data_IF_049462094071
#
_entry.id   IF_049462094071
#
_cell.length_a   1.000
_cell.length_b   1.000
_cell.length_c   1.000
_cell.angle_alpha   90.00
_cell.angle_beta   90.00
_cell.angle_gamma   90.00
#
_symmetry.space_group_name_H-M   'P 1'
#
loop_
_entity.id
_entity.type
_entity.pdbx_description
1 polymer ?
2 non-polymer ?
3 non-polymer ?
4 non-polymer ?
5 water ?
#
# COMPACT_ATOMS: atom_id res chain seq x y z
N UNK A 3 -15.93 18.18 -1.42
CA UNK A 3 -15.75 18.08 -2.87
C UNK A 3 -14.79 16.95 -3.30
N UNK A 4 -13.61 16.79 -2.65
CA UNK A 4 -12.71 15.70 -3.04
C UNK A 4 -13.32 14.32 -2.83
N UNK A 5 -13.67 14.01 -1.58
CA UNK A 5 -14.28 12.72 -1.29
C UNK A 5 -15.61 12.55 -2.00
N UNK A 6 -16.37 13.63 -2.12
CA UNK A 6 -17.68 13.55 -2.76
C UNK A 6 -17.55 13.21 -4.24
N UNK A 7 -16.52 13.73 -4.90
CA UNK A 7 -16.29 13.41 -6.31
C UNK A 7 -15.72 12.00 -6.48
N UNK A 8 -14.87 11.57 -5.54
CA UNK A 8 -14.31 10.23 -5.63
C UNK A 8 -15.41 9.18 -5.54
N UNK A 9 -16.40 9.40 -4.69
CA UNK A 9 -17.47 8.42 -4.53
C UNK A 9 -18.45 8.42 -5.71
N UNK A 10 -18.66 9.58 -6.33
CA UNK A 10 -19.51 9.61 -7.52
C UNK A 10 -18.90 8.79 -8.66
N UNK A 11 -17.59 8.95 -8.88
CA UNK A 11 -16.93 8.20 -9.93
C UNK A 11 -16.94 6.71 -9.61
N UNK A 12 -16.92 6.35 -8.32
CA UNK A 12 -17.09 4.95 -7.95
C UNK A 12 -18.40 4.39 -8.49
N UNK A 13 -19.49 5.14 -8.29
CA UNK A 13 -20.78 4.70 -8.83
C UNK A 13 -20.73 4.57 -10.34
N UNK A 14 -20.09 5.53 -11.02
CA UNK A 14 -19.97 5.46 -12.47
C UNK A 14 -19.14 4.24 -12.90
N UNK A 15 -18.00 4.02 -12.24
CA UNK A 15 -17.15 2.88 -12.58
C UNK A 15 -17.89 1.57 -12.33
N UNK A 16 -18.52 1.46 -11.16
CA UNK A 16 -19.23 0.23 -10.83
C UNK A 16 -20.33 -0.06 -11.84
N UNK A 17 -21.09 0.97 -12.22
CA UNK A 17 -22.20 0.76 -13.15
C UNK A 17 -21.70 0.33 -14.52
N UNK A 18 -20.56 0.87 -14.96
CA UNK A 18 -19.98 0.40 -16.22
C UNK A 18 -19.54 -1.05 -16.12
N UNK A 19 -18.83 -1.41 -15.04
CA UNK A 19 -18.33 -2.77 -14.90
C UNK A 19 -19.46 -3.77 -14.85
N UNK A 20 -20.52 -3.45 -14.10
CA UNK A 20 -21.63 -4.40 -13.94
C UNK A 20 -22.48 -4.48 -15.20
N UNK A 21 -22.75 -3.34 -15.84
CA UNK A 21 -23.48 -3.38 -17.10
C UNK A 21 -22.69 -4.11 -18.18
N UNK A 22 -21.37 -3.90 -18.21
CA UNK A 22 -20.53 -4.64 -19.16
C UNK A 22 -20.70 -6.15 -18.98
N UNK A 23 -20.68 -6.62 -17.73
CA UNK A 23 -20.92 -8.03 -17.47
C UNK A 23 -22.30 -8.46 -17.94
N UNK A 24 -23.32 -7.64 -17.70
CA UNK A 24 -24.67 -7.96 -18.12
C UNK A 24 -24.78 -7.99 -19.64
N UNK A 25 -24.21 -6.99 -20.31
CA UNK A 25 -24.43 -6.79 -21.74
C UNK A 25 -23.43 -7.51 -22.63
N UNK A 26 -22.21 -7.75 -22.14
CA UNK A 26 -21.17 -8.34 -22.97
C UNK A 26 -20.66 -9.69 -22.47
N UNK A 27 -20.95 -10.08 -21.24
CA UNK A 27 -20.45 -11.33 -20.68
C UNK A 27 -21.57 -12.26 -20.25
N UNK A 28 -22.82 -11.93 -20.58
CA UNK A 28 -23.96 -12.85 -20.46
C UNK A 28 -24.25 -13.19 -18.99
N UNK A 29 -24.01 -12.24 -18.08
CA UNK A 29 -24.17 -12.49 -16.67
C UNK A 29 -25.61 -12.29 -16.23
N UNK A 30 -26.10 -13.22 -15.43
CA UNK A 30 -27.45 -13.16 -14.91
C UNK A 30 -27.55 -12.14 -13.77
N UNK A 31 -28.76 -11.61 -13.52
CA UNK A 31 -28.90 -10.59 -12.46
C UNK A 31 -28.47 -11.07 -11.09
N UNK A 32 -28.75 -12.32 -10.72
CA UNK A 32 -28.34 -12.83 -9.41
C UNK A 32 -26.83 -12.69 -9.23
N UNK A 33 -26.05 -13.02 -10.26
CA UNK A 33 -24.60 -12.89 -10.13
C UNK A 33 -24.16 -11.44 -10.20
N UNK A 34 -24.85 -10.60 -10.97
CA UNK A 34 -24.48 -9.18 -11.03
C UNK A 34 -24.64 -8.55 -9.65
N UNK A 35 -25.76 -8.83 -8.98
CA UNK A 35 -25.97 -8.27 -7.64
C UNK A 35 -24.97 -8.86 -6.65
N UNK A 36 -24.63 -10.14 -6.81
CA UNK A 36 -23.60 -10.75 -5.99
C UNK A 36 -22.26 -10.03 -6.15
N UNK A 37 -21.88 -9.72 -7.39
CA UNK A 37 -20.62 -9.03 -7.61
C UNK A 37 -20.68 -7.57 -7.17
N UNK A 38 -21.83 -6.92 -7.30
CA UNK A 38 -21.97 -5.57 -6.76
C UNK A 38 -21.72 -5.55 -5.26
N UNK A 39 -22.26 -6.54 -4.55
CA UNK A 39 -22.04 -6.60 -3.10
C UNK A 39 -20.59 -6.90 -2.79
N UNK A 40 -19.97 -7.85 -3.50
CA UNK A 40 -18.57 -8.17 -3.26
C UNK A 40 -17.67 -6.95 -3.52
N UNK A 41 -17.96 -6.20 -4.58
CA UNK A 41 -17.17 -5.00 -4.89
C UNK A 41 -17.31 -3.96 -3.78
N UNK A 42 -18.55 -3.71 -3.34
CA UNK A 42 -18.77 -2.76 -2.25
C UNK A 42 -18.05 -3.20 -0.98
N UNK A 43 -18.07 -4.49 -0.69
CA UNK A 43 -17.49 -5.01 0.55
C UNK A 43 -15.97 -4.87 0.55
N UNK A 44 -15.33 -5.08 -0.59
CA UNK A 44 -13.88 -5.14 -0.62
C UNK A 44 -13.22 -3.81 -0.97
N UNK A 45 -13.93 -2.93 -1.70
CA UNK A 45 -13.33 -1.69 -2.16
C UNK A 45 -13.74 -0.47 -1.34
N UNK A 46 -14.82 -0.54 -0.57
CA UNK A 46 -15.30 0.58 0.23
C UNK A 46 -15.04 0.32 1.70
N UNK A 47 -14.99 1.42 2.46
CA UNK A 47 -14.84 1.35 3.90
C UNK A 47 -13.47 1.73 4.43
N UNK A 48 -12.47 1.81 3.57
CA UNK A 48 -11.15 2.25 3.98
C UNK A 48 -11.09 3.76 4.09
N UNK A 49 -9.87 4.28 4.04
CA UNK A 49 -9.67 5.72 4.11
C UNK A 49 -9.42 6.36 2.75
N UNK A 50 -9.09 5.55 1.73
CA UNK A 50 -8.93 6.01 0.35
C UNK A 50 -7.73 6.93 0.17
N UNK A 51 -6.73 6.82 1.04
CA UNK A 51 -5.59 7.73 0.95
C UNK A 51 -4.81 7.54 -0.35
N UNK A 52 -4.72 6.31 -0.85
CA UNK A 52 -4.06 6.09 -2.13
C UNK A 52 -4.84 6.74 -3.27
N UNK A 53 -6.16 6.58 -3.26
CA UNK A 53 -6.96 7.10 -4.35
C UNK A 53 -7.11 8.61 -4.32
N UNK A 54 -7.30 9.17 -3.12
CA UNK A 54 -7.42 10.63 -3.02
C UNK A 54 -6.09 11.32 -3.32
N UNK A 55 -4.96 10.62 -3.10
CA UNK A 55 -3.66 11.20 -3.42
C UNK A 55 -3.54 11.49 -4.92
N UNK A 56 -4.11 10.63 -5.75
CA UNK A 56 -4.08 10.88 -7.20
C UNK A 56 -4.82 12.17 -7.52
N UNK A 57 -5.95 12.41 -6.86
CA UNK A 57 -6.74 13.59 -7.14
C UNK A 57 -6.00 14.84 -6.68
N UNK A 58 -5.35 14.77 -5.52
CA UNK A 58 -4.63 15.92 -4.99
C UNK A 58 -3.45 16.31 -5.86
N UNK A 59 -2.71 15.31 -6.38
CA UNK A 59 -1.63 15.61 -7.32
C UNK A 59 -2.20 16.23 -8.58
N UNK A 60 -3.39 15.79 -9.00
CA UNK A 60 -3.98 16.31 -10.24
C UNK A 60 -4.43 17.75 -10.09
N UNK A 61 -5.02 18.09 -8.94
CA UNK A 61 -5.51 19.46 -8.75
C UNK A 61 -4.35 20.43 -8.51
N UNK A 62 -3.25 19.96 -7.93
CA UNK A 62 -2.10 20.83 -7.69
C UNK A 62 -1.36 21.16 -8.97
N UNK A 63 -1.57 20.39 -10.04
CA UNK A 63 -0.86 20.61 -11.29
C UNK A 63 -1.68 21.39 -12.31
N UNK A 64 -3.01 21.38 -12.21
CA UNK A 64 -3.81 22.25 -13.04
C UNK A 64 -3.84 23.69 -12.53
N UNK A 65 -3.25 23.95 -11.37
CA UNK A 65 -3.10 25.29 -10.84
C UNK A 65 -1.76 25.92 -11.21
N UNK A 66 -0.81 25.12 -11.70
CA UNK A 66 0.50 25.64 -12.11
C UNK A 66 1.15 24.60 -13.02
N UNK A 67 0.96 24.77 -14.33
CA UNK A 67 1.51 23.85 -15.32
C UNK A 67 3.03 23.94 -15.38
N UNK A 77 -10.71 24.59 -18.20
CA UNK A 77 -12.14 24.35 -18.22
C UNK A 77 -12.49 22.94 -18.69
N UNK A 78 -12.24 22.66 -19.97
CA UNK A 78 -12.47 21.33 -20.50
C UNK A 78 -11.36 20.37 -20.10
N UNK A 79 -10.11 20.85 -20.10
CA UNK A 79 -9.01 20.01 -19.64
C UNK A 79 -9.08 19.74 -18.15
N UNK A 80 -9.61 20.70 -17.36
CA UNK A 80 -9.73 20.49 -15.93
C UNK A 80 -10.66 19.32 -15.62
N UNK A 81 -11.89 19.38 -16.15
CA UNK A 81 -12.89 18.34 -15.83
C UNK A 81 -12.41 16.97 -16.28
N UNK A 82 -11.71 16.89 -17.41
CA UNK A 82 -11.25 15.61 -17.93
C UNK A 82 -10.12 15.05 -17.07
N UNK A 83 -9.12 15.88 -16.76
CA UNK A 83 -7.99 15.42 -15.95
C UNK A 83 -8.47 14.98 -14.56
N UNK A 84 -9.43 15.70 -13.99
CA UNK A 84 -9.93 15.35 -12.66
C UNK A 84 -10.70 14.04 -12.69
N UNK A 85 -11.48 13.80 -13.74
CA UNK A 85 -12.18 12.53 -13.87
C UNK A 85 -11.19 11.38 -14.08
N UNK A 86 -10.18 11.60 -14.92
CA UNK A 86 -9.14 10.59 -15.11
C UNK A 86 -8.41 10.30 -13.81
N UNK A 87 -8.16 11.33 -13.00
CA UNK A 87 -7.51 11.12 -11.72
C UNK A 87 -8.37 10.25 -10.80
N UNK A 88 -9.69 10.43 -10.87
CA UNK A 88 -10.59 9.63 -10.03
C UNK A 88 -10.59 8.17 -10.47
N UNK A 89 -10.55 7.92 -11.78
CA UNK A 89 -10.50 6.54 -12.26
C UNK A 89 -9.17 5.91 -11.85
N UNK A 90 -8.07 6.66 -11.94
CA UNK A 90 -6.78 6.16 -11.50
C UNK A 90 -6.77 5.89 -10.00
N UNK A 91 -7.44 6.75 -9.22
CA UNK A 91 -7.55 6.50 -7.79
C UNK A 91 -8.27 5.19 -7.49
N UNK A 92 -9.31 4.88 -8.26
CA UNK A 92 -10.03 3.65 -7.99
C UNK A 92 -9.27 2.43 -8.50
N UNK A 93 -8.43 2.60 -9.52
CA UNK A 93 -7.54 1.50 -9.92
C UNK A 93 -6.67 1.05 -8.75
N UNK A 94 -6.06 2.01 -8.05
CA UNK A 94 -5.21 1.66 -6.91
C UNK A 94 -6.04 1.08 -5.77
N UNK A 95 -7.23 1.65 -5.52
CA UNK A 95 -8.08 1.13 -4.45
C UNK A 95 -8.54 -0.30 -4.76
N UNK A 96 -8.91 -0.56 -6.02
CA UNK A 96 -9.25 -1.93 -6.40
C UNK A 96 -8.04 -2.85 -6.28
N UNK A 97 -6.86 -2.35 -6.64
CA UNK A 97 -5.63 -3.13 -6.48
C UNK A 97 -5.37 -3.44 -5.01
N UNK A 98 -5.58 -2.46 -4.13
CA UNK A 98 -5.47 -2.70 -2.69
C UNK A 98 -6.48 -3.74 -2.23
N UNK A 99 -7.74 -3.63 -2.69
CA UNK A 99 -8.74 -4.64 -2.36
C UNK A 99 -8.29 -6.03 -2.81
N UNK A 100 -7.65 -6.11 -3.99
CA UNK A 100 -7.15 -7.38 -4.49
C UNK A 100 -6.10 -7.98 -3.56
N UNK A 101 -5.16 -7.16 -3.09
CA UNK A 101 -4.12 -7.65 -2.19
C UNK A 101 -4.70 -8.11 -0.86
N UNK A 102 -5.72 -7.41 -0.35
CA UNK A 102 -6.33 -7.80 0.91
C UNK A 102 -7.06 -9.13 0.81
N UNK A 103 -7.77 -9.35 -0.31
CA UNK A 103 -8.43 -10.64 -0.53
C UNK A 103 -7.38 -11.75 -0.61
N UNK A 104 -6.29 -11.51 -1.35
CA UNK A 104 -5.22 -12.51 -1.42
C UNK A 104 -4.64 -12.79 -0.04
N UNK A 105 -4.53 -11.75 0.80
CA UNK A 105 -3.95 -11.92 2.12
C UNK A 105 -4.89 -12.68 3.05
N UNK A 106 -6.21 -12.57 2.83
CA UNK A 106 -7.16 -13.32 3.64
C UNK A 106 -7.16 -14.81 3.30
N UNK A 107 -6.93 -15.15 2.03
CA UNK A 107 -6.89 -16.56 1.64
C UNK A 107 -5.77 -17.29 2.36
N UNK A 108 -4.67 -16.59 2.66
CA UNK A 108 -3.55 -17.25 3.32
C UNK A 108 -3.90 -17.68 4.74
N UNK A 109 -4.58 -16.82 5.51
CA UNK A 109 -4.86 -17.10 6.91
C UNK A 109 -6.25 -17.67 7.16
N UNK A 110 -7.15 -17.64 6.17
CA UNK A 110 -8.48 -18.19 6.37
C UNK A 110 -8.48 -19.70 6.53
N UNK A 111 -7.43 -20.38 6.06
CA UNK A 111 -7.32 -21.83 6.20
C UNK A 111 -5.87 -22.27 6.03
N UNK A 123 -14.73 -32.79 -1.35
CA UNK A 123 -15.73 -31.74 -1.37
C UNK A 123 -15.10 -30.36 -1.62
N UNK A 124 -15.52 -29.69 -2.70
CA UNK A 124 -14.96 -28.38 -3.01
C UNK A 124 -15.47 -27.31 -2.06
N UNK A 125 -14.55 -26.50 -1.54
CA UNK A 125 -14.91 -25.41 -0.64
C UNK A 125 -15.23 -24.18 -1.49
N UNK A 126 -16.52 -23.92 -1.69
CA UNK A 126 -16.93 -22.86 -2.61
C UNK A 126 -16.58 -21.48 -2.06
N UNK A 127 -16.45 -21.32 -0.75
CA UNK A 127 -16.08 -20.02 -0.21
C UNK A 127 -14.63 -19.68 -0.53
N UNK A 128 -13.74 -20.67 -0.51
CA UNK A 128 -12.36 -20.46 -0.92
C UNK A 128 -12.25 -20.32 -2.43
N UNK A 129 -13.08 -21.06 -3.17
CA UNK A 129 -13.14 -20.86 -4.62
C UNK A 129 -13.60 -19.46 -4.97
N UNK A 130 -14.61 -18.96 -4.26
CA UNK A 130 -15.12 -17.63 -4.56
C UNK A 130 -14.15 -16.55 -4.09
N UNK A 131 -13.38 -16.82 -3.03
CA UNK A 131 -12.38 -15.85 -2.59
C UNK A 131 -11.27 -15.70 -3.61
N UNK A 132 -10.77 -16.83 -4.12
CA UNK A 132 -9.78 -16.78 -5.18
C UNK A 132 -10.34 -16.06 -6.40
N UNK A 133 -11.58 -16.39 -6.78
CA UNK A 133 -12.23 -15.73 -7.91
C UNK A 133 -12.35 -14.23 -7.66
N UNK A 134 -12.77 -13.84 -6.45
CA UNK A 134 -12.84 -12.42 -6.10
C UNK A 134 -11.50 -11.73 -6.32
N UNK A 135 -10.41 -12.37 -5.89
CA UNK A 135 -9.10 -11.75 -6.06
C UNK A 135 -8.76 -11.54 -7.52
N UNK A 136 -9.08 -12.52 -8.37
CA UNK A 136 -8.82 -12.38 -9.80
C UNK A 136 -9.69 -11.28 -10.41
N UNK A 137 -10.97 -11.22 -10.02
CA UNK A 137 -11.85 -10.20 -10.59
C UNK A 137 -11.42 -8.79 -10.21
N UNK A 138 -11.01 -8.60 -8.95
CA UNK A 138 -10.63 -7.25 -8.51
C UNK A 138 -9.43 -6.73 -9.28
N UNK A 139 -8.43 -7.58 -9.51
CA UNK A 139 -7.29 -7.17 -10.33
C UNK A 139 -7.71 -6.90 -11.77
N UNK A 140 -8.50 -7.80 -12.36
CA UNK A 140 -8.92 -7.62 -13.75
C UNK A 140 -9.78 -6.38 -13.91
N UNK A 141 -10.53 -6.01 -12.87
CA UNK A 141 -11.33 -4.79 -12.93
C UNK A 141 -10.45 -3.54 -13.06
N UNK A 142 -9.23 -3.56 -12.52
CA UNK A 142 -8.34 -2.41 -12.69
C UNK A 142 -8.01 -2.20 -14.16
N UNK A 143 -7.78 -3.29 -14.89
CA UNK A 143 -7.54 -3.20 -16.33
C UNK A 143 -8.80 -2.78 -17.07
N UNK A 144 -9.94 -3.36 -16.72
CA UNK A 144 -11.16 -3.09 -17.48
C UNK A 144 -11.60 -1.63 -17.36
N UNK A 145 -11.44 -1.04 -16.18
CA UNK A 145 -11.83 0.36 -16.03
C UNK A 145 -10.85 1.30 -16.71
N UNK A 146 -9.57 0.94 -16.76
CA UNK A 146 -8.58 1.77 -17.45
C UNK A 146 -8.77 1.69 -18.96
N UNK A 147 -8.95 0.48 -19.50
CA UNK A 147 -9.11 0.32 -20.93
C UNK A 147 -10.37 1.01 -21.45
N UNK A 148 -11.38 1.18 -20.60
CA UNK A 148 -12.60 1.87 -21.02
C UNK A 148 -12.46 3.38 -20.92
N UNK A 149 -12.20 3.87 -19.70
CA UNK A 149 -12.22 5.32 -19.47
C UNK A 149 -11.02 6.03 -20.09
N UNK A 150 -9.95 5.30 -20.41
CA UNK A 150 -8.78 5.90 -21.05
C UNK A 150 -8.56 5.36 -22.46
N UNK A 151 -9.61 4.80 -23.08
CA UNK A 151 -9.47 4.20 -24.41
C UNK A 151 -8.91 5.19 -25.43
N UNK A 152 -9.24 6.48 -25.30
CA UNK A 152 -8.76 7.51 -26.20
C UNK A 152 -7.72 8.42 -25.55
N UNK A 153 -7.02 7.94 -24.53
CA UNK A 153 -5.97 8.76 -23.95
C UNK A 153 -4.61 8.34 -24.50
N UNK A 154 -3.73 9.31 -24.77
CA UNK A 154 -2.39 8.96 -25.27
C UNK A 154 -1.54 8.21 -24.25
N UNK A 155 -1.86 8.30 -22.96
CA UNK A 155 -1.03 7.69 -21.92
C UNK A 155 -1.51 6.30 -21.52
N UNK A 156 -2.54 5.75 -22.18
CA UNK A 156 -3.09 4.47 -21.75
C UNK A 156 -2.02 3.39 -21.71
N UNK A 157 -1.16 3.32 -22.74
CA UNK A 157 -0.15 2.28 -22.78
C UNK A 157 0.89 2.48 -21.68
N UNK A 158 1.38 3.71 -21.54
CA UNK A 158 2.34 3.99 -20.46
C UNK A 158 1.71 3.74 -19.10
N UNK A 159 0.43 4.12 -18.94
CA UNK A 159 -0.25 3.89 -17.66
C UNK A 159 -0.30 2.41 -17.32
N UNK A 160 -0.71 1.58 -18.27
CA UNK A 160 -0.83 0.15 -18.02
C UNK A 160 0.52 -0.47 -17.66
N UNK A 161 1.60 0.00 -18.32
CA UNK A 161 2.92 -0.59 -18.09
C UNK A 161 3.46 -0.21 -16.72
N UNK A 162 3.32 1.06 -16.33
CA UNK A 162 3.77 1.46 -15.00
C UNK A 162 2.89 0.84 -13.91
N UNK A 163 1.61 0.61 -14.20
CA UNK A 163 0.74 -0.05 -13.24
C UNK A 163 1.10 -1.52 -13.07
N UNK A 164 1.33 -2.23 -14.18
CA UNK A 164 1.67 -3.64 -14.09
C UNK A 164 3.03 -3.84 -13.46
N UNK A 165 3.94 -2.88 -13.62
CA UNK A 165 5.28 -3.03 -13.05
C UNK A 165 5.24 -2.83 -11.54
N UNK A 166 4.42 -1.90 -11.06
CA UNK A 166 4.27 -1.70 -9.61
C UNK A 166 3.59 -2.90 -8.98
N UNK A 167 2.58 -3.46 -9.66
CA UNK A 167 1.92 -4.66 -9.14
C UNK A 167 2.89 -5.83 -9.04
N UNK A 168 3.71 -6.02 -10.07
CA UNK A 168 4.78 -7.01 -10.03
C UNK A 168 5.73 -6.75 -8.86
N UNK A 169 6.13 -5.49 -8.70
CA UNK A 169 6.99 -5.10 -7.58
C UNK A 169 6.40 -5.50 -6.24
N UNK A 170 5.09 -5.36 -6.08
CA UNK A 170 4.46 -5.71 -4.80
C UNK A 170 4.48 -7.21 -4.57
N UNK A 171 4.29 -8.01 -5.62
CA UNK A 171 4.35 -9.46 -5.48
C UNK A 171 5.75 -9.92 -5.12
N UNK A 172 6.77 -9.26 -5.66
CA UNK A 172 8.15 -9.57 -5.27
C UNK A 172 8.37 -9.18 -3.81
N UNK A 173 7.84 -8.04 -3.39
CA UNK A 173 7.95 -7.65 -1.99
C UNK A 173 7.26 -8.62 -1.05
N UNK A 174 6.13 -9.18 -1.48
CA UNK A 174 5.45 -10.21 -0.69
C UNK A 174 6.36 -11.42 -0.50
N UNK A 175 7.04 -11.84 -1.56
CA UNK A 175 7.95 -12.97 -1.46
C UNK A 175 9.06 -12.70 -0.46
N UNK A 176 9.66 -11.49 -0.52
CA UNK A 176 10.69 -11.13 0.44
C UNK A 176 10.16 -11.20 1.86
N UNK A 177 8.92 -10.77 2.08
CA UNK A 177 8.35 -10.71 3.42
C UNK A 177 8.02 -12.10 3.95
N UNK A 178 7.38 -12.92 3.11
CA UNK A 178 6.87 -14.21 3.56
C UNK A 178 8.01 -15.19 3.84
N UNK A 179 9.16 -15.01 3.17
CA UNK A 179 10.27 -15.93 3.32
C UNK A 179 11.43 -15.34 4.12
N UNK A 180 11.19 -14.27 4.87
CA UNK A 180 12.30 -13.61 5.55
C UNK A 180 12.85 -14.42 6.73
N UNK A 181 12.19 -15.52 7.10
CA UNK A 181 12.63 -16.34 8.22
C UNK A 181 13.12 -17.72 7.81
N UNK A 182 13.17 -18.03 6.51
CA UNK A 182 13.60 -19.34 6.06
C UNK A 182 14.67 -19.24 4.97
N UNK A 183 14.92 -20.36 4.30
CA UNK A 183 15.73 -20.42 3.07
C UNK A 183 14.84 -20.99 1.98
N UNK A 184 14.55 -20.17 0.96
CA UNK A 184 13.64 -20.58 -0.10
C UNK A 184 14.23 -21.74 -0.89
N UNK A 185 13.55 -22.89 -0.84
CA UNK A 185 14.00 -24.09 -1.55
C UNK A 185 13.62 -24.03 -3.03
N UNK A 198 15.47 -18.62 10.94
CA UNK A 198 16.66 -18.14 10.26
C UNK A 198 16.70 -16.61 10.27
N UNK A 199 17.55 -16.05 11.13
CA UNK A 199 17.63 -14.62 11.34
C UNK A 199 18.75 -13.95 10.55
N UNK A 200 19.31 -14.65 9.56
CA UNK A 200 20.38 -14.06 8.75
C UNK A 200 19.89 -12.86 7.95
N UNK A 201 18.63 -12.87 7.52
CA UNK A 201 18.08 -11.76 6.75
C UNK A 201 17.43 -10.70 7.62
N UNK A 202 17.51 -10.84 8.95
CA UNK A 202 16.99 -9.84 9.87
C UNK A 202 18.00 -8.70 10.01
N UNK A 203 18.06 -7.90 8.96
CA UNK A 203 18.93 -6.72 8.92
C UNK A 203 18.07 -5.52 8.54
N UNK A 204 18.64 -4.34 8.73
CA UNK A 204 17.92 -3.11 8.43
C UNK A 204 17.81 -2.88 6.93
N UNK A 205 18.85 -3.25 6.17
CA UNK A 205 18.78 -3.07 4.72
C UNK A 205 17.75 -4.01 4.11
N UNK A 206 17.64 -5.24 4.61
CA UNK A 206 16.62 -6.14 4.10
C UNK A 206 15.23 -5.69 4.56
N UNK A 207 15.12 -5.16 5.77
CA UNK A 207 13.85 -4.61 6.22
C UNK A 207 13.39 -3.51 5.27
N UNK A 208 14.31 -2.65 4.85
CA UNK A 208 13.94 -1.59 3.91
C UNK A 208 13.57 -2.15 2.56
N UNK A 209 14.24 -3.22 2.12
CA UNK A 209 13.86 -3.84 0.85
C UNK A 209 12.44 -4.38 0.91
N UNK A 210 12.07 -5.01 2.02
CA UNK A 210 10.71 -5.51 2.15
C UNK A 210 9.72 -4.36 2.10
N UNK A 211 9.93 -3.33 2.91
CA UNK A 211 9.02 -2.19 2.92
C UNK A 211 8.96 -1.53 1.55
N UNK A 212 10.11 -1.37 0.91
CA UNK A 212 10.15 -0.71 -0.39
C UNK A 212 9.28 -1.44 -1.41
N UNK A 213 9.47 -2.74 -1.54
CA UNK A 213 8.79 -3.46 -2.60
C UNK A 213 7.36 -3.84 -2.21
N UNK A 214 7.14 -4.21 -0.95
CA UNK A 214 5.84 -4.71 -0.53
C UNK A 214 4.82 -3.59 -0.32
N UNK A 215 5.27 -2.38 0.02
CA UNK A 215 4.32 -1.35 0.43
C UNK A 215 4.55 0.00 -0.25
N UNK A 216 5.80 0.47 -0.23
CA UNK A 216 6.07 1.85 -0.61
C UNK A 216 5.72 2.14 -2.06
N UNK A 217 6.05 1.21 -2.96
CA UNK A 217 5.87 1.46 -4.39
C UNK A 217 4.41 1.66 -4.76
N UNK A 218 3.51 0.83 -4.24
CA UNK A 218 2.12 0.96 -4.64
C UNK A 218 1.32 1.89 -3.73
N UNK A 219 1.76 2.11 -2.50
CA UNK A 219 1.03 2.98 -1.59
C UNK A 219 1.45 4.44 -1.71
N UNK A 220 2.73 4.70 -1.97
CA UNK A 220 3.23 6.07 -2.01
C UNK A 220 3.68 6.51 -3.40
N UNK A 221 4.46 5.69 -4.10
CA UNK A 221 4.95 6.10 -5.41
C UNK A 221 3.87 6.04 -6.47
N UNK A 222 3.10 4.96 -6.51
CA UNK A 222 2.12 4.77 -7.58
C UNK A 222 1.06 5.87 -7.63
N UNK A 223 0.45 6.31 -6.51
CA UNK A 223 -0.51 7.42 -6.62
C UNK A 223 0.11 8.68 -7.19
N UNK A 224 1.34 9.01 -6.78
CA UNK A 224 1.99 10.21 -7.30
C UNK A 224 2.22 10.10 -8.81
N UNK A 225 2.73 8.96 -9.26
CA UNK A 225 3.01 8.77 -10.68
C UNK A 225 1.72 8.89 -11.49
N UNK A 226 0.64 8.24 -11.06
CA UNK A 226 -0.60 8.29 -11.82
C UNK A 226 -1.16 9.70 -11.86
N UNK A 227 -1.01 10.47 -10.78
CA UNK A 227 -1.43 11.86 -10.81
C UNK A 227 -0.64 12.67 -11.83
N UNK A 228 0.65 12.38 -11.96
CA UNK A 228 1.47 13.05 -12.98
C UNK A 228 1.08 12.60 -14.38
N UNK A 229 0.69 11.33 -14.54
CA UNK A 229 0.37 10.82 -15.87
C UNK A 229 -0.89 11.48 -16.41
N UNK A 230 -1.96 11.53 -15.60
CA UNK A 230 -3.21 12.13 -16.07
C UNK A 230 -3.09 13.65 -16.18
N UNK A 231 -2.16 14.25 -15.45
CA UNK A 231 -1.91 15.69 -15.53
C UNK A 231 -0.91 16.05 -16.62
N UNK A 232 -0.44 15.06 -17.40
CA UNK A 232 0.47 15.23 -18.51
C UNK A 232 1.83 15.78 -18.09
N UNK A 233 2.13 15.80 -16.79
CA UNK A 233 3.35 16.40 -16.27
C UNK A 233 4.33 15.36 -15.73
N UNK A 234 4.32 14.15 -16.30
CA UNK A 234 5.25 13.13 -15.83
C UNK A 234 6.70 13.48 -16.14
N UNK A 235 7.08 13.84 -17.39
CA UNK A 235 8.50 14.11 -17.66
C UNK A 235 8.95 15.49 -17.21
N UNK A 236 8.28 16.06 -16.22
CA UNK A 236 8.63 17.37 -15.70
C UNK A 236 9.09 17.33 -14.25
N UNK A 237 9.36 16.15 -13.70
CA UNK A 237 9.70 15.99 -12.29
C UNK A 237 10.97 15.17 -12.17
N UNK A 238 11.66 15.35 -11.05
CA UNK A 238 12.82 14.52 -10.71
C UNK A 238 12.29 13.22 -10.12
N UNK A 239 12.30 12.15 -10.93
CA UNK A 239 11.78 10.88 -10.46
C UNK A 239 12.64 10.27 -9.37
N UNK A 240 13.95 10.52 -9.41
CA UNK A 240 14.83 9.98 -8.38
C UNK A 240 14.48 10.50 -7.00
N UNK A 241 14.32 11.82 -6.87
CA UNK A 241 13.89 12.40 -5.60
C UNK A 241 12.49 11.90 -5.25
N UNK A 242 11.64 11.73 -6.27
CA UNK A 242 10.28 11.25 -6.02
C UNK A 242 10.29 9.83 -5.48
N UNK A 243 11.04 8.93 -6.14
CA UNK A 243 11.17 7.56 -5.64
C UNK A 243 11.79 7.55 -4.25
N UNK A 244 12.80 8.39 -4.03
CA UNK A 244 13.44 8.45 -2.71
C UNK A 244 12.44 8.86 -1.64
N UNK A 245 11.58 9.84 -1.95
CA UNK A 245 10.57 10.27 -0.97
C UNK A 245 9.56 9.17 -0.69
N UNK A 246 9.08 8.50 -1.74
CA UNK A 246 8.10 7.43 -1.55
C UNK A 246 8.65 6.32 -0.67
N UNK A 247 9.90 5.90 -0.91
CA UNK A 247 10.51 4.88 -0.07
C UNK A 247 10.64 5.36 1.37
N UNK A 248 11.06 6.60 1.57
CA UNK A 248 11.24 7.12 2.92
C UNK A 248 9.91 7.24 3.65
N UNK A 249 8.86 7.67 2.96
CA UNK A 249 7.55 7.80 3.61
C UNK A 249 6.99 6.43 3.98
N UNK A 250 7.13 5.45 3.08
CA UNK A 250 6.71 4.10 3.42
C UNK A 250 7.47 3.55 4.61
N UNK A 251 8.77 3.83 4.68
CA UNK A 251 9.59 3.41 5.82
C UNK A 251 9.10 4.05 7.11
N UNK A 252 8.85 5.37 7.09
CA UNK A 252 8.33 6.05 8.27
C UNK A 252 7.02 5.42 8.72
N UNK A 253 6.11 5.19 7.78
CA UNK A 253 4.81 4.61 8.11
C UNK A 253 4.94 3.20 8.66
N UNK A 254 5.81 2.38 8.05
CA UNK A 254 5.89 0.98 8.44
C UNK A 254 6.56 0.80 9.81
N UNK A 255 7.52 1.64 10.15
CA UNK A 255 8.15 1.55 11.46
C UNK A 255 7.14 1.87 12.55
N UNK A 256 6.36 2.94 12.36
CA UNK A 256 5.28 3.24 13.30
C UNK A 256 4.27 2.10 13.37
N UNK A 257 3.95 1.51 12.22
CA UNK A 257 3.01 0.39 12.21
C UNK A 257 3.56 -0.80 12.97
N UNK A 258 4.86 -1.06 12.85
CA UNK A 258 5.48 -2.18 13.55
C UNK A 258 5.43 -2.00 15.06
N UNK A 259 5.68 -0.78 15.54
CA UNK A 259 5.66 -0.54 16.99
C UNK A 259 4.23 -0.64 17.52
N UNK A 260 3.25 -0.10 16.78
CA UNK A 260 1.87 -0.19 17.22
C UNK A 260 1.36 -1.62 17.20
N UNK A 261 1.81 -2.42 16.23
CA UNK A 261 1.43 -3.82 16.18
C UNK A 261 1.83 -4.55 17.47
N UNK A 262 2.90 -4.09 18.12
CA UNK A 262 3.42 -4.80 19.28
C UNK A 262 2.88 -4.25 20.60
N UNK A 263 2.76 -2.93 20.72
CA UNK A 263 2.47 -2.30 22.01
C UNK A 263 1.07 -1.69 22.11
N UNK A 264 0.44 -1.37 20.99
CA UNK A 264 -0.92 -0.84 21.03
C UNK A 264 -1.91 -1.98 21.26
N UNK A 265 -2.73 -1.91 22.30
CA UNK A 265 -3.67 -3.02 22.59
C UNK A 265 -4.69 -3.18 21.48
N UNK A 266 -5.28 -4.36 21.35
CA UNK A 266 -6.09 -4.65 20.14
C UNK A 266 -7.26 -3.70 19.92
N UNK A 267 -8.05 -3.42 20.97
CA UNK A 267 -9.21 -2.56 20.79
C UNK A 267 -8.84 -1.13 20.43
N UNK A 268 -7.58 -0.74 20.60
CA UNK A 268 -7.12 0.58 20.17
C UNK A 268 -6.38 0.53 18.84
N UNK A 269 -5.74 -0.60 18.51
CA UNK A 269 -5.07 -0.75 17.23
C UNK A 269 -6.05 -1.09 16.11
N UNK A 270 -7.17 -1.73 16.42
CA UNK A 270 -8.12 -2.17 15.43
C UNK A 270 -7.97 -3.63 15.04
N UNK A 271 -6.88 -4.27 15.44
CA UNK A 271 -6.65 -5.68 15.16
C UNK A 271 -5.80 -6.25 16.28
N UNK A 272 -5.65 -7.57 16.27
CA UNK A 272 -4.73 -8.24 17.18
C UNK A 272 -3.36 -8.27 16.52
N UNK A 273 -2.39 -7.60 17.14
CA UNK A 273 -1.03 -7.62 16.63
C UNK A 273 -0.42 -9.01 16.66
N UNK A 274 0.19 -9.42 15.56
CA UNK A 274 0.64 -10.80 15.40
C UNK A 274 2.05 -10.93 14.84
N UNK A 275 2.84 -9.85 14.78
CA UNK A 275 4.15 -9.93 14.15
C UNK A 275 5.09 -10.87 14.91
N UNK A 276 5.05 -10.85 16.25
CA UNK A 276 5.91 -11.73 17.02
C UNK A 276 5.57 -13.19 16.77
N UNK A 277 4.27 -13.53 16.86
CA UNK A 277 3.83 -14.90 16.61
C UNK A 277 4.17 -15.37 15.21
N UNK A 278 4.10 -14.46 14.23
CA UNK A 278 4.35 -14.79 12.84
C UNK A 278 5.82 -14.66 12.45
N UNK A 279 6.69 -14.39 13.41
CA UNK A 279 8.12 -14.24 13.17
C UNK A 279 8.40 -13.24 12.04
N UNK A 280 7.72 -12.10 12.10
CA UNK A 280 7.90 -11.09 11.07
C UNK A 280 9.26 -10.41 11.19
N UNK A 281 9.80 -9.99 10.05
CA UNK A 281 11.01 -9.18 10.02
C UNK A 281 10.60 -7.73 10.25
N UNK A 282 10.32 -7.41 11.50
CA UNK A 282 9.83 -6.08 11.86
C UNK A 282 10.99 -5.17 12.25
N UNK A 283 10.72 -3.86 12.26
CA UNK A 283 11.72 -2.90 12.69
C UNK A 283 12.17 -3.18 14.11
N UNK A 284 11.25 -3.60 14.98
CA UNK A 284 11.62 -3.90 16.36
C UNK A 284 12.59 -5.08 16.43
N UNK A 285 12.35 -6.11 15.62
CA UNK A 285 13.18 -7.31 15.67
C UNK A 285 14.60 -7.03 15.19
N UNK A 286 14.73 -6.33 14.05
CA UNK A 286 16.06 -6.08 13.51
C UNK A 286 16.82 -5.08 14.37
N UNK A 287 16.11 -4.12 14.99
CA UNK A 287 16.78 -3.17 15.87
C UNK A 287 17.23 -3.82 17.17
N UNK A 288 16.42 -4.74 17.70
CA UNK A 288 16.79 -5.44 18.92
C UNK A 288 18.04 -6.30 18.71
N UNK A 289 18.11 -7.01 17.58
CA UNK A 289 19.24 -7.90 17.34
C UNK A 289 20.56 -7.15 17.22
N UNK A 290 20.51 -5.87 16.86
CA UNK A 290 21.75 -5.11 16.73
C UNK A 290 22.31 -4.69 18.07
N UNK A 291 21.46 -4.55 19.10
CA UNK A 291 21.90 -4.03 20.39
C UNK A 291 21.67 -4.99 21.55
N UNK A 292 21.38 -6.25 21.28
CA UNK A 292 21.16 -7.24 22.34
C UNK A 292 22.46 -7.98 22.66
N UNK A 293 22.55 -8.46 23.89
CA UNK A 293 23.68 -9.28 24.29
C UNK A 293 23.50 -10.70 23.78
N UNK A 294 24.61 -11.44 23.75
CA UNK A 294 24.59 -12.80 23.21
C UNK A 294 23.54 -13.67 23.91
N UNK A 295 23.39 -13.51 25.22
CA UNK A 295 22.42 -14.31 25.96
C UNK A 295 20.98 -13.84 25.71
N UNK A 296 20.79 -12.53 25.49
CA UNK A 296 19.47 -12.03 25.13
C UNK A 296 19.05 -12.53 23.75
N UNK A 297 19.97 -12.51 22.79
CA UNK A 297 19.69 -13.04 21.46
C UNK A 297 19.27 -14.50 21.54
N UNK A 298 19.94 -15.27 22.40
CA UNK A 298 19.52 -16.64 22.64
C UNK A 298 18.10 -16.70 23.20
N UNK A 299 17.77 -15.78 24.11
CA UNK A 299 16.43 -15.74 24.67
C UNK A 299 15.42 -15.24 23.65
N UNK A 300 15.82 -14.27 22.82
CA UNK A 300 14.96 -13.81 21.74
C UNK A 300 14.72 -14.91 20.72
N UNK A 301 15.79 -15.56 20.26
CA UNK A 301 15.65 -16.62 19.27
C UNK A 301 14.85 -17.80 19.81
N UNK A 302 14.90 -18.04 21.12
CA UNK A 302 14.15 -19.14 21.70
C UNK A 302 12.66 -18.82 21.83
N UNK A 303 12.28 -17.54 21.87
CA UNK A 303 10.89 -17.16 22.10
C UNK A 303 10.21 -16.55 20.89
N UNK A 304 10.93 -16.27 19.80
CA UNK A 304 10.33 -15.58 18.66
C UNK A 304 9.61 -16.57 17.75
N UNK A 305 8.48 -16.15 17.20
CA UNK A 305 7.74 -16.98 16.27
C UNK A 305 6.92 -18.06 16.91
N UNK A 306 6.39 -17.81 18.11
CA UNK A 306 5.56 -18.77 18.81
C UNK A 306 4.25 -18.10 19.22
N UNK A 307 3.18 -18.90 19.24
CA UNK A 307 1.89 -18.38 19.65
C UNK A 307 1.65 -18.36 21.15
N UNK A 308 2.55 -18.96 21.93
CA UNK A 308 2.37 -19.00 23.38
C UNK A 308 2.43 -17.60 23.98
N UNK A 309 1.48 -17.31 24.86
CA UNK A 309 1.35 -15.97 25.43
C UNK A 309 2.60 -15.56 26.20
N UNK A 310 3.25 -16.50 26.87
CA UNK A 310 4.42 -16.16 27.68
C UNK A 310 5.62 -15.83 26.81
N UNK A 311 5.80 -16.57 25.71
CA UNK A 311 6.93 -16.31 24.83
C UNK A 311 6.78 -14.97 24.11
N UNK A 312 5.55 -14.66 23.66
CA UNK A 312 5.28 -13.35 23.07
C UNK A 312 5.54 -12.25 24.09
N UNK A 313 5.10 -12.45 25.33
CA UNK A 313 5.34 -11.46 26.37
C UNK A 313 6.83 -11.33 26.70
N UNK A 314 7.57 -12.44 26.63
CA UNK A 314 9.01 -12.35 26.83
C UNK A 314 9.66 -11.48 25.75
N UNK A 315 9.21 -11.62 24.50
CA UNK A 315 9.73 -10.78 23.42
C UNK A 315 9.40 -9.31 23.68
N UNK A 316 8.16 -9.02 24.10
CA UNK A 316 7.80 -7.66 24.43
C UNK A 316 8.64 -7.14 25.59
N UNK A 317 8.95 -8.02 26.55
CA UNK A 317 9.80 -7.63 27.67
C UNK A 317 11.21 -7.27 27.18
N UNK A 318 11.77 -8.09 26.27
CA UNK A 318 13.08 -7.80 25.70
C UNK A 318 13.08 -6.47 24.96
N UNK A 319 12.04 -6.22 24.15
CA UNK A 319 11.94 -4.97 23.42
C UNK A 319 11.93 -3.78 24.38
N UNK A 320 11.11 -3.86 25.43
CA UNK A 320 11.02 -2.78 26.40
C UNK A 320 12.36 -2.53 27.08
N UNK A 321 12.98 -3.58 27.61
CA UNK A 321 14.22 -3.43 28.36
C UNK A 321 15.37 -2.94 27.50
N UNK A 322 15.27 -3.08 26.18
CA UNK A 322 16.28 -2.55 25.27
C UNK A 322 16.01 -1.10 24.87
N UNK A 323 14.98 -0.47 25.44
CA UNK A 323 14.62 0.91 25.13
C UNK A 323 14.39 1.11 23.63
N UNK A 324 13.61 0.20 23.04
CA UNK A 324 13.33 0.31 21.62
C UNK A 324 12.39 1.46 21.32
N UNK A 325 11.41 1.69 22.20
CA UNK A 325 10.51 2.82 21.99
C UNK A 325 11.19 4.16 22.23
N UNK A 326 12.42 4.16 22.73
CA UNK A 326 13.23 5.36 22.74
C UNK A 326 13.92 5.55 21.41
N UNK A 327 14.49 4.46 20.88
CA UNK A 327 15.11 4.52 19.56
C UNK A 327 14.07 4.80 18.48
N UNK A 328 12.82 4.37 18.69
CA UNK A 328 11.77 4.61 17.71
C UNK A 328 11.57 6.10 17.46
N UNK A 329 11.56 6.90 18.53
CA UNK A 329 11.36 8.33 18.37
C UNK A 329 12.49 8.95 17.55
N UNK A 330 13.73 8.59 17.86
CA UNK A 330 14.86 9.16 17.14
C UNK A 330 14.88 8.72 15.69
N UNK A 331 14.58 7.44 15.42
CA UNK A 331 14.60 6.93 14.07
C UNK A 331 13.60 7.65 13.18
N UNK A 332 12.36 7.79 13.65
CA UNK A 332 11.34 8.51 12.88
C UNK A 332 11.73 9.98 12.71
N UNK A 333 12.27 10.60 13.76
CA UNK A 333 12.70 11.99 13.66
C UNK A 333 13.70 12.18 12.54
N UNK A 334 14.71 11.29 12.50
CA UNK A 334 15.73 11.38 11.45
C UNK A 334 15.11 11.16 10.07
N UNK A 335 14.21 10.19 9.95
CA UNK A 335 13.55 9.95 8.67
C UNK A 335 12.72 11.17 8.27
N UNK A 336 11.97 11.71 9.22
CA UNK A 336 11.18 12.91 8.94
C UNK A 336 12.05 14.05 8.44
N UNK A 337 13.27 14.17 8.96
CA UNK A 337 14.19 15.20 8.50
C UNK A 337 14.60 14.97 7.05
N UNK A 338 14.86 13.71 6.69
CA UNK A 338 15.19 13.41 5.29
C UNK A 338 14.00 13.70 4.37
N UNK A 339 12.78 13.44 4.85
CA UNK A 339 11.59 13.75 4.08
C UNK A 339 11.41 15.26 3.96
N UNK A 340 11.41 15.96 5.12
CA UNK A 340 11.19 17.39 5.14
C UNK A 340 12.22 18.15 4.31
N UNK A 341 13.37 17.55 4.04
CA UNK A 341 14.42 18.20 3.26
C UNK A 341 14.48 17.72 1.82
N UNK A 342 13.90 16.56 1.51
CA UNK A 342 13.90 16.08 0.12
C UNK A 342 12.79 16.70 -0.72
N UNK A 343 11.70 17.13 -0.09
CA UNK A 343 10.62 17.78 -0.83
C UNK A 343 11.11 19.07 -1.48
N UNK A 344 12.11 19.73 -0.88
CA UNK A 344 12.56 21.00 -1.40
C UNK A 344 13.32 20.84 -2.72
N UNK A 345 14.13 19.79 -2.84
CA UNK A 345 14.76 19.49 -4.13
C UNK A 345 13.70 19.35 -5.22
N UNK A 346 12.64 18.59 -4.93
CA UNK A 346 11.55 18.42 -5.87
C UNK A 346 10.85 19.74 -6.17
N UNK A 347 10.80 20.65 -5.19
CA UNK A 347 10.10 21.92 -5.36
C UNK A 347 10.85 22.88 -6.28
N UNK A 348 12.18 22.73 -6.39
CA UNK A 348 12.96 23.68 -7.19
C UNK A 348 12.59 23.60 -8.67
N UNK A 349 12.19 22.43 -9.16
CA UNK A 349 11.79 22.26 -10.55
C UNK A 349 10.33 21.85 -10.73
N UNK A 350 9.67 21.39 -9.68
CA UNK A 350 8.25 21.00 -9.73
C UNK A 350 7.55 21.52 -8.49
N UNK A 351 7.18 22.81 -8.49
CA UNK A 351 6.62 23.40 -7.27
C UNK A 351 5.23 22.89 -6.93
N UNK A 352 4.34 22.77 -7.90
CA UNK A 352 3.00 22.26 -7.63
C UNK A 352 3.01 20.81 -7.17
N UNK A 353 3.92 20.00 -7.72
CA UNK A 353 4.05 18.61 -7.29
C UNK A 353 4.35 18.52 -5.80
N UNK A 354 5.25 19.36 -5.31
CA UNK A 354 5.71 19.27 -3.93
C UNK A 354 4.62 19.60 -2.93
N UNK A 355 3.64 20.41 -3.33
CA UNK A 355 2.55 20.73 -2.43
C UNK A 355 1.73 19.49 -2.09
N UNK A 356 1.44 18.67 -3.10
CA UNK A 356 0.67 17.45 -2.86
C UNK A 356 1.50 16.42 -2.10
N UNK A 357 2.80 16.32 -2.41
CA UNK A 357 3.65 15.38 -1.68
C UNK A 357 3.73 15.76 -0.21
N UNK A 358 3.66 17.07 0.09
CA UNK A 358 3.63 17.50 1.48
C UNK A 358 2.35 17.08 2.17
N UNK A 359 1.22 17.19 1.47
CA UNK A 359 -0.05 16.75 2.03
C UNK A 359 -0.08 15.25 2.25
N UNK A 360 0.48 14.49 1.30
CA UNK A 360 0.60 13.04 1.48
C UNK A 360 1.49 12.71 2.67
N UNK A 361 2.61 13.42 2.82
CA UNK A 361 3.48 13.20 3.96
C UNK A 361 2.77 13.59 5.27
N UNK A 362 2.00 14.67 5.24
CA UNK A 362 1.22 15.04 6.41
C UNK A 362 0.26 13.96 6.85
N UNK A 363 -0.30 13.20 5.91
CA UNK A 363 -1.17 12.08 6.25
C UNK A 363 -0.39 10.98 6.97
N UNK A 364 0.90 10.83 6.67
CA UNK A 364 1.73 9.83 7.32
C UNK A 364 2.17 10.30 8.70
X LIG B 1 0.85 -8.97 -3.34
X LIG B 1 0.32 -8.55 -1.94
X LIG B 1 -2.15 -7.07 1.83
X LIG B 1 -1.96 -5.75 1.41
X LIG B 1 -0.79 -5.41 0.72
X LIG B 1 0.17 -6.38 0.44
X LIG B 1 -3.02 -4.68 1.71
X LIG B 1 -1.19 -8.04 1.55
X LIG B 1 -0.46 -10.61 -0.68
X LIG B 1 -0.43 -11.58 -1.89
X LIG B 1 -0.02 -7.70 0.86
X LIG B 1 0.58 -9.56 -0.89
X LIG B 1 2.47 -8.26 0.21
X LIG B 1 1.22 -9.93 1.55
X LIG B 1 1.22 -8.93 0.50
X LIG C 1 -16.42 -11.35 -24.55
X LIG C 1 -15.48 -11.84 -23.48
X LIG C 1 -16.76 -9.90 -24.31
X LIG C 1 -15.75 -11.49 -25.90
X LIG C 1 -17.70 -12.17 -24.53
X LIG D 1 -6.03 3.58 0.25
X LIG E 1 7.15 -6.13 7.71
X LIG E 1 8.33 -7.07 7.50
X LIG E 1 5.94 -6.69 7.01
X LIG E 1 6.86 -6.01 9.19
X LIG E 1 7.48 -4.77 7.15
#
# INVERSE_FOLDING_TARGET
GPMPMQMFMQVYDEIQMFLLEELELKFDMDPNRVRYLRKMMDTTCLGGKYNRGLTVIDVAESLLSLSPNNNGEEDDGARRKRVLHDACVCGWMIEFLQAHYLVEDDIMDNSVTRRGKPCWYRHPDVTVQCAINDGLLLKSWTHMMAMHFFADRPFLQDLLCRFNRVDYTTAVGQLYDVTSMFDSNKLDPDVSQPTTTDFAEFTLSNYKRIVKYKTAYYTYLLPLVMGLIVSEALPTVDMGVTEELAMLMGEYFQVQDDVMDCFTPPERLGKVGTDIQDAKCSWLAVTFLAKASSAQVAEFKANYGSGDSEKVATVRRLYEEADLQGDYVAYEAAVAEQVKELIEKLRLCSPGFAASVETLWGKTYKRQK
PJP C1 C2 C11 C12 C13 C14 C15 C10 C4 C5 C9 N3 O7 O8 S6
PO4 P O1 O2 O3 O4
NA NA
PO4 P O1 O2 O3 O4
#
